data_IF_342731446696
#
_entry.id   IF_342731446696
#
_cell.length_a   1.000
_cell.length_b   1.000
_cell.length_c   1.000
_cell.angle_alpha   90.00
_cell.angle_beta   90.00
_cell.angle_gamma   90.00
#
_symmetry.space_group_name_H-M   'P 1'
#
loop_
_entity.id
_entity.type
_entity.pdbx_description
1 polymer ?
#
# COMPACT_ATOMS: atom_id res chain seq x y z
N UNK A 1 41.60 43.71 -31.30
CA UNK A 1 40.09 42.88 -30.96
C UNK A 1 40.37 41.54 -29.70
N UNK A 2 39.52 41.91 -28.81
CA UNK A 2 39.75 41.14 -27.39
C UNK A 2 38.91 40.65 -27.25
N UNK A 3 38.69 38.92 -27.46
CA UNK A 3 37.31 37.85 -27.00
C UNK A 3 37.57 37.82 -25.45
N UNK A 4 36.61 38.16 -25.03
CA UNK A 4 36.32 38.12 -23.06
C UNK A 4 35.73 36.45 -23.33
N UNK A 5 36.36 35.16 -22.47
CA UNK A 5 35.74 34.65 -22.14
C UNK A 5 34.61 34.56 -21.36
N UNK A 6 33.72 34.31 -21.17
CA UNK A 6 32.72 34.23 -19.63
C UNK A 6 32.65 33.01 -19.74
N UNK A 7 33.71 32.38 -18.10
CA UNK A 7 33.24 31.08 -17.34
C UNK A 7 32.24 31.13 -16.53
N UNK A 8 31.40 30.59 -16.98
CA UNK A 8 29.73 29.93 -16.42
C UNK A 8 30.48 29.37 -15.00
N UNK A 9 30.32 29.66 -13.90
CA UNK A 9 30.51 28.82 -12.81
C UNK A 9 28.83 27.94 -12.57
N UNK A 10 28.95 26.92 -12.62
CA UNK A 10 27.76 25.94 -12.50
C UNK A 10 27.92 25.59 -11.07
N UNK A 11 27.60 26.04 -9.72
CA UNK A 11 26.89 25.69 -9.05
C UNK A 11 26.23 24.89 -8.40
N UNK A 12 26.32 23.36 -8.29
CA UNK A 12 25.52 22.37 -8.12
C UNK A 12 25.69 22.36 -6.67
N UNK A 13 24.54 22.69 -5.90
CA UNK A 13 23.89 22.66 -4.64
C UNK A 13 23.64 21.64 -4.51
N UNK A 14 24.41 20.52 -3.46
CA UNK A 14 24.24 19.52 -2.91
C UNK A 14 23.26 19.60 -1.96
N UNK A 15 21.83 19.34 -2.02
CA UNK A 15 20.85 19.35 -0.97
C UNK A 15 21.33 17.71 -0.29
N UNK A 16 22.22 18.30 0.87
CA UNK A 16 22.20 17.52 2.21
C UNK A 16 20.95 17.14 2.71
N UNK A 17 20.33 15.95 1.98
CA UNK A 17 19.33 15.16 3.30
C UNK A 17 19.56 15.64 4.74
N UNK A 18 18.68 16.13 5.55
CA UNK A 18 18.59 16.38 7.71
C UNK A 18 19.00 15.04 7.99
N UNK A 19 19.69 15.21 8.51
CA UNK A 19 19.37 13.49 9.28
C UNK A 19 18.04 13.10 10.51
N UNK A 20 16.90 14.44 10.24
CA UNK A 20 15.64 14.03 10.53
C UNK A 20 14.62 13.59 9.84
N UNK A 21 14.83 13.76 8.42
CA UNK A 21 14.26 13.00 7.51
C UNK A 21 14.70 11.73 7.28
N UNK A 22 15.86 11.35 7.64
CA UNK A 22 16.84 9.95 7.54
C UNK A 22 16.06 9.25 9.01
N UNK A 23 15.59 9.35 9.88
CA UNK A 23 15.14 9.03 10.97
C UNK A 23 13.62 8.70 10.87
N UNK A 24 13.27 9.28 10.48
CA UNK A 24 11.87 9.39 10.47
C UNK A 24 11.52 8.31 9.12
N UNK A 25 12.12 8.03 7.93
CA UNK A 25 12.38 7.41 6.90
C UNK A 25 12.31 6.09 7.74
N UNK A 26 13.63 5.55 8.64
CA UNK A 26 13.97 4.40 9.50
C UNK A 26 12.74 4.13 10.45
N UNK A 27 11.67 4.57 10.51
CA UNK A 27 10.64 4.56 11.79
C UNK A 27 9.61 3.57 10.89
N UNK A 28 9.17 4.14 9.69
CA UNK A 28 8.03 4.00 8.71
C UNK A 28 8.38 2.95 7.95
N UNK A 29 9.36 1.91 7.98
CA UNK A 29 9.80 0.99 7.11
C UNK A 29 10.17 -0.26 7.93
N UNK A 30 9.63 -1.44 7.38
CA UNK A 30 10.10 -2.63 8.15
C UNK A 30 10.98 -3.60 6.86
N UNK A 31 11.95 -3.88 7.46
CA UNK A 31 12.54 -5.00 6.29
C UNK A 31 12.41 -6.90 6.92
N UNK A 32 11.47 -7.72 6.29
CA UNK A 32 11.22 -8.26 6.63
C UNK A 32 12.11 -9.26 5.84
N UNK A 33 12.37 -10.54 6.52
CA UNK A 33 13.74 -11.43 6.24
C UNK A 33 13.12 -11.99 4.66
N UNK A 34 14.10 -11.77 3.41
CA UNK A 34 14.00 -12.63 2.12
C UNK A 34 13.22 -11.17 1.50
N UNK A 35 12.91 -10.26 1.91
CA UNK A 35 11.88 -9.25 1.06
C UNK A 35 12.91 -7.34 1.29
N UNK A 36 12.51 -7.26 0.21
CA UNK A 36 13.07 -5.65 0.25
C UNK A 36 12.14 -4.64 1.43
N UNK A 37 12.85 -3.82 1.92
CA UNK A 37 12.35 -2.46 2.57
C UNK A 37 10.67 -2.44 2.46
N UNK A 38 9.88 -2.88 3.08
CA UNK A 38 8.29 -2.60 3.08
C UNK A 38 8.36 -1.19 4.06
N UNK A 39 7.74 0.11 3.14
CA UNK A 39 7.17 0.42 3.82
C UNK A 39 5.87 0.69 4.83
N UNK A 40 5.81 1.07 5.72
CA UNK A 40 4.38 0.57 7.01
C UNK A 40 3.17 1.13 6.56
N UNK A 41 3.45 1.92 6.48
CA UNK A 41 1.93 2.97 5.77
C UNK A 41 1.37 3.04 4.54
N UNK A 42 0.28 2.93 3.87
CA UNK A 42 -0.36 3.99 2.55
C UNK A 42 -0.01 5.19 2.75
N UNK A 43 1.25 5.79 1.90
CA UNK A 43 1.08 7.32 1.27
C UNK A 43 0.03 8.37 0.18
N UNK A 44 0.29 9.20 0.69
CA UNK A 44 -0.88 10.61 -0.37
C UNK A 44 0.04 10.81 -0.97
N UNK A 45 -0.59 11.39 -1.91
CA UNK A 45 0.65 12.37 -3.64
C UNK A 45 1.40 12.63 -3.09
N UNK A 46 1.66 13.43 -1.48
CA UNK A 46 2.75 13.85 -1.02
C UNK A 46 3.57 13.22 -0.27
N UNK A 47 3.12 12.00 -0.45
CA UNK A 47 4.19 11.50 0.45
C UNK A 47 4.27 11.23 2.06
N UNK A 48 3.28 12.01 2.47
CA UNK A 48 2.93 12.02 4.09
C UNK A 48 1.87 10.35 4.25
N UNK A 49 2.17 9.76 5.48
CA UNK A 49 1.11 8.64 5.53
C UNK A 49 -0.46 8.77 5.75
N UNK A 50 -1.21 7.97 5.25
CA UNK A 50 -2.89 8.31 4.68
C UNK A 50 -3.16 8.23 6.04
N UNK A 51 -4.25 9.07 6.30
CA UNK A 51 -5.40 8.70 7.29
C UNK A 51 -6.65 8.36 6.65
N UNK A 52 -6.99 7.31 6.92
CA UNK A 52 -8.63 6.41 6.73
C UNK A 52 -9.55 7.73 6.55
N UNK A 53 -10.07 8.55 5.22
CA UNK A 53 -10.77 9.72 5.06
C UNK A 53 -10.80 10.83 5.75
N UNK A 54 -9.91 11.03 7.08
CA UNK A 54 -9.99 12.05 8.23
C UNK A 54 -10.43 10.99 9.42
N UNK A 55 -10.74 9.65 9.17
CA UNK A 55 -11.48 9.05 10.40
C UNK A 55 -11.22 9.42 11.83
N UNK A 56 -11.55 9.84 12.66
CA UNK A 56 -11.76 9.91 14.05
C UNK A 56 -12.05 8.38 14.47
N UNK A 57 -11.45 7.54 14.86
CA UNK A 57 -11.88 5.78 15.86
C UNK A 57 -11.12 5.88 17.10
N UNK A 58 -12.42 6.44 17.65
CA UNK A 58 -12.33 6.06 19.29
C UNK A 58 -11.47 7.20 19.66
N UNK A 59 -11.41 8.50 19.81
CA UNK A 59 -10.83 9.95 19.29
C UNK A 59 -9.22 9.71 19.03
N UNK A 60 -8.87 9.41 17.88
CA UNK A 60 -7.45 9.21 17.53
C UNK A 60 -7.90 9.44 16.00
N UNK A 61 -6.96 9.75 15.41
CA UNK A 61 -6.73 9.44 13.96
C UNK A 61 -6.23 8.01 13.57
N UNK A 62 -6.66 7.87 12.38
CA UNK A 62 -6.98 6.75 11.88
C UNK A 62 -6.34 6.56 10.63
N UNK A 63 -4.83 5.85 10.83
CA UNK A 63 -3.52 5.56 10.16
C UNK A 63 -4.09 4.30 9.16
N UNK A 64 -3.71 4.51 7.94
CA UNK A 64 -3.42 3.23 6.86
C UNK A 64 -2.48 2.04 7.08
N UNK A 65 -2.74 1.41 7.39
CA UNK A 65 -1.36 -0.13 7.43
C UNK A 65 -1.48 -0.51 6.24
N UNK A 66 0.13 -0.72 5.87
CA UNK A 66 0.34 -2.51 4.67
C UNK A 66 -0.15 -3.26 5.35
N UNK A 67 -0.41 -4.13 5.05
CA UNK A 67 -0.91 -5.45 5.66
C UNK A 67 -1.34 -6.46 4.45
N UNK A 68 -0.75 -6.21 3.22
CA UNK A 68 -0.31 -7.74 2.07
C UNK A 68 0.64 -7.38 1.47
N UNK A 69 1.38 -8.23 1.02
CA UNK A 69 2.63 -8.31 0.51
C UNK A 69 2.36 -9.95 -0.48
N UNK A 70 2.62 -9.54 -1.71
CA UNK A 70 2.18 -10.14 -2.80
C UNK A 70 3.50 -10.58 -3.66
N UNK A 71 4.25 -11.76 -3.87
CA UNK A 71 5.19 -12.20 -4.13
C UNK A 71 5.10 -12.74 -5.60
N UNK A 72 5.60 -12.42 -6.76
CA UNK A 72 5.23 -12.79 -8.38
C UNK A 72 6.46 -13.55 -8.77
N UNK A 73 6.64 -14.99 -8.75
CA UNK A 73 7.80 -15.60 -9.12
C UNK A 73 7.96 -15.97 -10.52
N UNK A 74 6.77 -16.31 -11.11
CA UNK A 74 6.40 -16.67 -11.90
C UNK A 74 6.50 -16.20 -13.08
N UNK A 75 6.24 -13.91 -13.04
CA UNK A 75 6.25 -13.52 -14.50
C UNK A 75 7.53 -12.82 -14.85
N UNK A 76 7.08 -13.07 -15.92
CA UNK A 76 8.25 -12.65 -16.78
C UNK A 76 8.62 -10.85 -16.91
N UNK A 77 8.17 -10.51 -16.47
CA UNK A 77 7.89 -8.56 -16.65
C UNK A 77 7.37 -8.06 -15.94
N UNK A 78 7.74 -6.56 -15.22
CA UNK A 78 6.69 -5.99 -14.79
C UNK A 78 5.11 -5.52 -14.77
N UNK A 79 5.06 -5.74 -16.11
CA UNK A 79 4.07 -5.67 -16.69
C UNK A 79 3.11 -6.67 -16.59
N UNK A 80 3.77 -8.08 -16.67
CA UNK A 80 3.29 -9.46 -16.94
C UNK A 80 2.73 -9.64 -15.60
N UNK A 81 3.85 -8.94 -14.50
CA UNK A 81 3.09 -8.97 -12.82
C UNK A 81 1.95 -8.65 -12.79
N UNK A 82 2.00 -7.50 -13.27
CA UNK A 82 0.69 -6.14 -12.87
C UNK A 82 -0.43 -7.15 -13.72
N UNK A 83 -0.93 -7.76 -14.55
CA UNK A 83 -1.47 -8.38 -15.62
C UNK A 83 -1.98 -9.93 -14.85
N UNK A 84 -1.23 -10.40 -14.34
CA UNK A 84 -1.59 -11.59 -13.47
C UNK A 84 -1.85 -11.47 -12.14
N UNK A 85 -1.57 -10.03 -11.38
CA UNK A 85 -2.16 -9.52 -10.11
C UNK A 85 -4.00 -9.45 -10.89
N UNK A 86 -3.92 -8.36 -11.80
CA UNK A 86 -5.07 -7.98 -11.95
C UNK A 86 -6.23 -8.87 -11.99
N UNK A 87 -6.04 -9.95 -12.97
CA UNK A 87 -6.74 -11.17 -13.21
C UNK A 87 -7.08 -11.90 -12.08
N UNK A 88 -5.91 -12.63 -11.03
CA UNK A 88 -6.27 -13.32 -10.48
C UNK A 88 -6.88 -12.25 -8.99
N UNK A 89 -6.86 -11.26 -8.97
CA UNK A 89 -7.68 -9.76 -7.93
C UNK A 89 -9.19 -10.48 -8.76
N UNK A 90 -9.42 -10.10 -9.91
CA UNK A 90 -10.77 -10.42 -10.10
C UNK A 90 -11.54 -11.53 -10.06
N UNK A 91 -10.80 -12.62 -10.52
CA UNK A 91 -11.10 -14.22 -10.26
C UNK A 91 -11.14 -14.39 -8.69
N UNK A 92 -10.54 -13.48 -7.51
CA UNK A 92 -10.99 -14.04 -6.35
C UNK A 92 -12.37 -12.88 -5.97
N UNK A 93 -12.70 -12.75 -6.69
CA UNK A 93 -14.44 -11.63 -6.61
C UNK A 93 -13.57 -10.23 -6.02
N UNK A 94 -12.58 -9.54 -6.01
CA UNK A 94 -11.74 -8.24 -6.10
C UNK A 94 -11.43 -7.86 -7.42
N UNK A 95 -12.62 -7.36 -8.37
CA UNK A 95 -12.08 -6.68 -9.46
C UNK A 95 -12.16 -4.99 -9.49
N UNK A 96 -11.26 -4.45 -10.19
CA UNK A 96 -11.38 -3.24 -10.08
C UNK A 96 -12.65 -2.62 -9.95
N UNK A 97 -12.81 -1.76 -9.00
CA UNK A 97 -13.94 -1.10 -9.28
C UNK A 97 -13.93 0.43 -8.99
N UNK A 98 -14.91 1.52 -9.18
CA UNK A 98 -15.21 3.02 -9.24
C UNK A 98 -15.50 3.45 -7.74
N UNK A 99 -15.57 4.74 -7.48
CA UNK A 99 -16.19 5.68 -6.33
C UNK A 99 -15.21 5.66 -5.22
N UNK A 100 -13.85 5.00 -5.06
CA UNK A 100 -12.84 5.45 -4.48
C UNK A 100 -11.89 6.33 -4.60
N UNK A 101 -11.34 6.93 -3.57
CA UNK A 101 -10.56 7.92 -3.32
C UNK A 101 -8.89 7.48 -4.30
N UNK A 102 -8.42 8.20 -4.89
CA UNK A 102 -7.03 7.92 -5.33
C UNK A 102 -5.82 8.43 -5.20
N UNK A 103 -4.70 8.09 -5.84
CA UNK A 103 -3.03 9.29 -5.81
C UNK A 103 -2.49 8.87 -4.21
N UNK A 104 -2.96 7.45 -4.26
CA UNK A 104 -1.76 6.84 -2.99
C UNK A 104 -0.44 6.18 -3.74
N UNK A 105 0.59 6.38 -2.56
CA UNK A 105 1.34 5.30 -3.07
C UNK A 105 1.51 4.53 -1.65
N UNK A 106 2.87 3.59 -2.14
CA UNK A 106 3.56 2.61 -1.35
C UNK A 106 4.72 2.77 -1.64
N UNK A 107 5.65 2.44 -0.60
CA UNK A 107 7.18 2.01 -0.49
C UNK A 107 7.59 0.97 -0.55
N UNK A 108 8.82 -0.09 -1.87
CA UNK A 108 9.05 -0.80 -1.13
C UNK A 108 10.33 -0.96 -2.16
N UNK A 109 11.91 -1.05 -1.45
CA UNK A 109 13.22 -1.26 -1.70
C UNK A 109 13.39 -0.03 -1.68
N UNK A 110 12.98 1.44 -1.09
CA UNK A 110 13.15 2.90 -0.76
C UNK A 110 12.90 3.68 -2.22
N UNK A 111 11.81 2.77 -3.13
CA UNK A 111 11.38 3.83 -4.36
C UNK A 111 9.50 4.07 -4.04
N UNK A 112 8.81 4.77 -4.20
CA UNK A 112 7.60 5.22 -4.38
C UNK A 112 6.87 4.39 -5.85
N UNK A 113 5.90 3.26 -5.42
CA UNK A 113 4.83 3.46 -6.58
C UNK A 113 3.65 4.11 -6.35
N UNK A 114 3.06 3.87 -7.26
CA UNK A 114 1.83 4.89 -7.66
C UNK A 114 0.85 3.32 -6.98
N UNK A 115 -0.53 3.41 -6.61
CA UNK A 115 -1.84 2.45 -6.00
C UNK A 115 -2.09 2.21 -7.75
N UNK A 116 -2.01 0.40 -7.61
CA UNK A 116 -2.80 -0.19 -8.48
C UNK A 116 -4.34 -0.62 -7.92
N UNK A 117 -5.34 -0.58 -8.71
CA UNK A 117 -5.26 -0.11 -10.01
C UNK A 117 -4.77 1.46 -10.41
N UNK A 118 -4.55 1.62 -11.94
CA UNK A 118 -4.49 2.60 -11.78
C UNK A 118 -5.46 3.39 -12.88
N UNK A 119 -6.14 4.13 -12.12
CA UNK A 119 -7.38 5.21 -12.75
C UNK A 119 -7.90 6.32 -11.44
N UNK A 120 -9.06 6.81 -11.98
CA UNK A 120 -9.57 7.49 -11.14
C UNK A 120 -10.46 7.49 -10.59
N UNK A 121 -10.33 7.31 -9.09
CA UNK A 121 -11.45 6.64 -7.92
C UNK A 121 -11.41 5.11 -8.11
N UNK A 122 -10.18 4.59 -8.25
CA UNK A 122 -10.43 2.97 -8.31
C UNK A 122 -9.89 2.46 -7.43
N UNK A 123 -10.37 0.82 -6.66
CA UNK A 123 -9.76 -0.05 -5.69
C UNK A 123 -10.10 -1.27 -6.47
N UNK A 124 -9.37 -2.35 -5.55
CA UNK A 124 -9.79 -3.61 -5.81
C UNK A 124 -10.85 -3.54 -4.82
N UNK A 125 -11.91 -4.28 -4.62
CA UNK A 125 -13.35 -3.96 -4.20
C UNK A 125 -14.13 -5.47 -4.09
N UNK A 126 -14.46 -6.52 -3.36
CA UNK A 126 -15.54 -7.36 -3.30
C UNK A 126 -16.64 -7.02 -3.75
N UNK A 127 -17.03 -5.27 -3.27
CA UNK A 127 -18.55 -5.02 -3.90
C UNK A 127 -18.66 -3.72 -4.02
N UNK A 128 -19.91 -2.76 -4.96
CA UNK A 128 -19.95 -1.95 -5.01
C UNK A 128 -19.46 -0.75 -3.95
N UNK A 129 -18.65 0.13 -4.01
CA UNK A 129 -18.89 1.35 -3.30
C UNK A 129 -20.17 1.93 -2.22
N UNK A 130 -21.11 1.71 -2.91
CA UNK A 130 -22.53 1.93 -1.85
C UNK A 130 -22.80 1.22 -0.94
N UNK A 131 -22.18 0.34 -0.95
CA UNK A 131 -22.52 -0.77 0.07
C UNK A 131 -21.34 -1.18 1.05
N UNK A 132 -21.34 -1.65 2.00
CA UNK A 132 -20.33 -2.64 2.69
C UNK A 132 -19.35 -3.40 2.06
N UNK A 133 -18.03 -2.91 1.85
CA UNK A 133 -17.24 -3.60 1.42
C UNK A 133 -16.01 -3.41 2.05
N UNK A 134 -15.27 -4.54 1.09
CA UNK A 134 -13.83 -4.39 1.61
C UNK A 134 -13.11 -4.37 0.33
N UNK A 135 -12.25 -3.33 0.30
CA UNK A 135 -11.27 -2.50 -0.61
C UNK A 135 -9.94 -2.55 -0.66
N UNK A 136 -8.94 -2.45 -1.14
CA UNK A 136 -7.88 -2.05 -0.90
C UNK A 136 -7.20 -1.64 -2.39
N UNK A 137 -5.88 -1.19 -2.33
CA UNK A 137 -4.84 -0.62 -2.61
C UNK A 137 -3.49 -1.34 -3.00
N UNK A 138 -2.84 -1.70 -3.75
CA UNK A 138 -1.79 -2.54 -4.01
C UNK A 138 -0.74 -1.38 -4.95
N UNK A 139 0.76 -1.04 -4.91
CA UNK A 139 1.52 -0.95 -4.51
C UNK A 139 2.87 -1.61 -5.55
N UNK A 140 3.36 -1.44 -6.79
CA UNK A 140 4.46 -1.86 -7.09
C UNK A 140 3.89 -2.08 -8.43
N UNK A 141 5.18 -2.95 -9.58
CA UNK A 141 5.67 -4.29 -9.11
C UNK A 141 6.90 -3.60 -8.73
N UNK A 142 7.74 -4.01 -7.75
CA UNK A 142 9.26 -3.71 -7.23
C UNK A 142 10.01 -5.36 -7.57
N UNK A 143 10.77 -5.33 -8.56
CA UNK A 143 11.72 -6.17 -8.71
C UNK A 143 12.54 -6.66 -7.95
N UNK A 144 12.39 -8.22 -7.25
CA UNK A 144 12.88 -9.06 -6.23
C UNK A 144 13.87 -10.11 -6.90
N UNK A 145 15.10 -9.97 -7.07
CA UNK A 145 15.36 -11.32 -8.24
C UNK A 145 15.06 -11.61 -9.64
N UNK A 146 14.77 -12.56 -9.70
CA UNK A 146 13.96 -12.90 -10.90
C UNK A 146 12.29 -12.38 -11.39
N UNK A 147 11.43 -12.08 -9.77
CA UNK A 147 10.54 -12.29 -9.58
C UNK A 147 9.88 -10.49 -9.26
N UNK A 148 8.77 -10.74 -8.68
CA UNK A 148 7.93 -9.36 -8.08
C UNK A 148 7.77 -9.09 -7.18
N UNK A 149 7.72 -7.94 -6.27
CA UNK A 149 7.23 -8.01 -5.06
C UNK A 149 6.16 -6.90 -5.18
N UNK A 150 5.05 -6.38 -4.63
CA UNK A 150 3.64 -5.98 -4.20
C UNK A 150 3.23 -5.72 -3.06
N UNK A 151 3.00 -4.53 -2.66
CA UNK A 151 2.82 -4.32 -1.07
C UNK A 151 0.87 -3.84 -1.21
N UNK A 152 0.35 -4.02 -0.08
CA UNK A 152 -1.10 -3.71 -0.55
C UNK A 152 -2.07 -2.99 0.96
N UNK A 153 -2.55 -1.92 1.07
CA UNK A 153 -3.40 -1.82 1.97
C UNK A 153 -4.51 -2.01 1.81
N UNK A 154 -5.26 -2.61 3.25
CA UNK A 154 -6.80 -3.37 2.47
C UNK A 154 -7.68 -2.74 3.53
N UNK A 155 -8.67 -2.39 3.58
CA UNK A 155 -9.64 -2.20 4.72
C UNK A 155 -11.12 -2.63 4.71
N UNK A 156 -11.73 -2.71 5.62
CA UNK A 156 -13.42 -3.17 5.42
C UNK A 156 -14.23 -1.40 5.51
N UNK A 157 -14.78 -1.01 4.78
CA UNK A 157 -15.66 -0.12 5.55
C UNK A 157 -17.00 -0.81 5.54
N UNK A 158 -18.36 0.25 6.26
CA UNK A 158 -19.57 -0.10 6.38
C UNK A 158 -19.89 1.57 6.45
N UNK A 159 -21.29 1.19 5.99
CA UNK A 159 -22.53 2.28 5.61
C UNK A 159 -23.35 2.44 6.25
N UNK A 160 -23.52 3.60 7.18
CA UNK A 160 -23.83 4.10 7.90
C UNK A 160 -24.90 5.68 7.23
N UNK A 161 -26.16 5.19 7.33
CA UNK A 161 -26.65 6.31 6.37
C UNK A 161 -27.30 7.58 7.13
N UNK A 162 -26.93 7.08 8.62
CA UNK A 162 -27.11 8.49 9.55
C UNK A 162 -25.51 9.47 9.49
N UNK A 163 -24.86 8.84 8.95
CA UNK A 163 -23.60 9.58 8.75
C UNK A 163 -23.58 10.32 7.30
N UNK A 164 -22.34 11.42 7.76
CA UNK A 164 -21.92 12.24 6.59
C UNK A 164 -20.70 12.41 6.87
N UNK A 165 -19.89 11.80 6.14
CA UNK A 165 -20.40 10.76 4.91
C UNK A 165 -20.54 9.53 5.71
N UNK A 166 -21.45 8.93 4.48
CA UNK A 166 -22.11 7.50 5.14
C UNK A 166 -20.71 6.51 5.39
N UNK A 167 -19.72 6.75 4.79
CA UNK A 167 -18.49 5.43 4.94
C UNK A 167 -17.94 5.99 6.39
N UNK A 168 -17.53 4.46 7.25
CA UNK A 168 -17.04 4.22 8.08
C UNK A 168 -16.27 3.09 8.40
N UNK A 169 -14.94 3.29 9.01
CA UNK A 169 -14.24 2.35 9.07
C UNK A 169 -14.90 1.13 9.90
N UNK A 170 -14.83 -0.11 9.74
CA UNK A 170 -14.94 -1.32 10.51
C UNK A 170 -13.27 -2.26 10.82
N UNK A 171 -12.99 -2.40 9.78
CA UNK A 171 -11.91 -3.32 10.39
C UNK A 171 -10.77 -3.38 8.94
N UNK A 172 -9.45 -3.63 9.53
CA UNK A 172 -8.28 -3.52 8.66
C UNK A 172 -8.02 -5.31 8.47
N UNK A 173 -7.80 -6.24 9.69
CA UNK A 173 -7.89 -7.41 9.12
C UNK A 173 -8.73 -8.31 8.82
N UNK A 174 -10.01 -8.25 8.33
CA UNK A 174 -10.83 -8.59 8.20
C UNK A 174 -10.68 -8.18 6.58
N UNK A 175 -10.29 -7.37 6.27
CA UNK A 175 -10.36 -7.15 4.70
C UNK A 175 -9.33 -7.50 4.32
N UNK A 176 -7.96 -7.56 4.75
CA UNK A 176 -6.46 -8.22 4.56
C UNK A 176 -7.15 -9.81 4.38
N UNK A 177 -7.53 -10.51 5.63
CA UNK A 177 -7.93 -11.59 5.48
C UNK A 177 -9.04 -12.35 4.96
N UNK A 178 -10.01 -11.80 4.05
CA UNK A 178 -11.01 -12.07 2.97
C UNK A 178 -10.14 -11.73 1.78
N UNK A 179 -9.24 -10.90 1.13
CA UNK A 179 -8.79 -10.83 0.39
C UNK A 179 -7.47 -12.05 0.31
N UNK A 180 -6.56 -12.33 0.89
CA UNK A 180 -5.59 -13.31 0.81
C UNK A 180 -6.60 -14.81 0.66
N UNK A 181 -7.10 -14.57 2.00
CA UNK A 181 -8.03 -16.12 1.33
C UNK A 181 -8.56 -16.46 0.36
N UNK A 182 -8.98 -15.55 -0.38
CA UNK A 182 -9.89 -15.79 -1.76
C UNK A 182 -9.14 -16.04 -2.68
N UNK A 183 -8.14 -15.36 -2.73
CA UNK A 183 -6.46 -15.34 -3.75
C UNK A 183 -5.82 -17.00 -3.57
N UNK A 184 -6.28 -17.60 -2.37
CA UNK A 184 -5.95 -18.95 -1.73
C UNK A 184 -6.94 -19.78 -2.15
N UNK A 185 -7.75 -19.90 -2.42
CA UNK A 185 -8.83 -20.69 -2.64
C UNK A 185 -9.43 -20.83 -4.22
N UNK A 186 -9.43 -19.38 -4.80
CA UNK A 186 -9.43 -19.59 -6.12
C UNK A 186 -8.33 -19.23 -7.40
N UNK A 187 -7.08 -19.14 -6.76
CA UNK A 187 -5.91 -18.85 -8.04
C UNK A 187 -4.53 -19.66 -7.64
N UNK A 188 -3.70 -19.42 -8.40
CA UNK A 188 -2.52 -19.58 -8.03
C UNK A 188 -1.64 -19.36 -7.38
N UNK A 189 -1.96 -18.07 -6.50
CA UNK A 189 -1.55 -17.01 -5.53
C UNK A 189 -1.70 -17.62 -4.07
N UNK A 190 -0.76 -18.70 -3.80
CA UNK A 190 -0.91 -19.08 -2.24
C UNK A 190 -0.92 -18.04 -0.56
N UNK A 191 -1.21 -18.20 -0.05
CA UNK A 191 -0.69 -17.95 1.52
C UNK A 191 0.41 -18.67 1.92
N UNK A 192 1.64 -17.93 1.96
CA UNK A 192 2.96 -18.76 2.47
C UNK A 192 3.39 -18.16 3.60
N UNK A 193 3.41 -16.89 4.27
CA UNK A 193 3.85 -16.66 5.74
C UNK A 193 3.27 -15.28 6.22
N UNK A 194 2.91 -15.05 7.44
CA UNK A 194 3.10 -14.13 8.26
C UNK A 194 4.18 -13.18 8.57
N UNK A 195 4.23 -11.99 8.51
CA UNK A 195 5.19 -11.00 8.64
C UNK A 195 4.96 -9.58 9.26
N UNK A 196 5.28 -9.94 10.73
CA UNK A 196 5.44 -8.22 11.62
C UNK A 196 6.07 -6.96 10.63
N UNK A 197 5.35 -6.10 11.00
CA UNK A 197 5.75 -4.78 10.16
C UNK A 197 6.12 -3.59 11.11
N UNK A 198 5.74 -4.45 12.29
CA UNK A 198 5.81 -3.26 13.25
C UNK A 198 4.61 -2.24 13.24
N UNK A 199 3.66 -2.31 12.88
CA UNK A 199 2.79 -0.98 11.76
C UNK A 199 1.86 -0.94 12.74
N UNK A 200 1.17 -2.07 14.18
CA UNK A 200 0.06 -1.54 14.93
C UNK A 200 0.25 -0.30 15.68
N UNK A 201 -0.39 0.68 15.73
CA UNK A 201 -0.10 1.69 17.06
C UNK A 201 -1.21 1.91 18.20
N UNK A 202 -0.31 0.62 18.93
CA UNK A 202 -0.66 0.51 20.05
C UNK A 202 -0.23 1.57 20.72
N UNK A 203 -1.11 2.11 22.20
CA UNK A 203 -0.91 3.30 23.17
C UNK A 203 -0.45 4.57 22.44
N UNK A 204 -0.30 4.60 21.17
CA UNK A 204 -0.09 6.04 20.94
C UNK A 204 -1.38 6.94 21.06
N UNK A 205 -1.40 8.25 21.39
CA UNK A 205 -1.92 9.15 22.06
C UNK A 205 -3.19 10.04 21.21
N UNK A 206 -2.76 9.70 19.61
CA UNK A 206 -2.95 10.67 18.97
C UNK A 206 -3.45 9.84 17.61
N UNK A 207 -2.35 8.52 17.71
CA UNK A 207 -3.16 7.72 16.32
C UNK A 207 -3.63 6.36 16.65
N UNK A 208 -4.29 5.96 15.68
CA UNK A 208 -4.53 4.19 15.65
C UNK A 208 -4.30 3.52 14.25
N UNK A 209 -4.46 1.99 14.55
CA UNK A 209 -4.68 1.96 13.29
C UNK A 209 -6.07 0.72 13.68
N UNK A 210 -6.71 1.15 14.16
CA UNK A 210 -8.40 0.25 14.38
C UNK A 210 -8.18 -0.76 15.30
N UNK A 211 -8.04 -2.08 14.41
CA UNK A 211 -8.26 -3.88 15.26
C UNK A 211 -6.60 -4.29 14.25
N UNK A 212 -5.93 -2.98 13.76
CA UNK A 212 -4.93 -3.97 13.26
C UNK A 212 -3.51 -4.63 14.00
N UNK A 213 -2.94 -5.83 13.70
CA UNK A 213 -2.59 -6.84 14.70
C UNK A 213 -0.89 -6.39 14.48
N UNK A 214 -0.47 -5.39 13.22
CA UNK A 214 0.80 -4.97 12.86
C UNK A 214 1.53 -6.31 11.79
N UNK A 215 0.32 -7.19 11.66
CA UNK A 215 0.81 -8.60 10.47
C UNK A 215 0.30 -7.99 8.86
N UNK A 216 1.16 -8.46 8.88
CA UNK A 216 1.09 -8.59 7.04
C UNK A 216 0.98 -10.11 6.60
N UNK A 217 -0.12 -10.41 5.03
CA UNK A 217 -0.24 -11.39 5.13
C UNK A 217 0.87 -11.85 3.97
N UNK A 218 1.57 -12.51 3.94
CA UNK A 218 2.56 -13.07 2.19
C UNK A 218 1.90 -13.77 1.28
N UNK A 219 1.30 -13.31 0.05
CA UNK A 219 0.80 -14.19 -0.47
C UNK A 219 1.67 -14.58 -2.19
N UNK A 220 2.07 -15.71 -2.42
CA UNK A 220 3.00 -15.99 -3.40
C UNK A 220 2.48 -17.07 -4.36
N UNK A 221 2.95 -16.42 -5.50
CA UNK A 221 2.81 -17.42 -6.22
C UNK A 221 4.21 -17.85 -7.70
N UNK A 222 4.23 -18.74 -7.45
CA UNK A 222 5.92 -19.66 -8.30
C UNK A 222 5.67 -19.35 -9.76
N UNK A 223 6.74 -20.10 -10.33
CA UNK A 223 6.89 -20.27 -11.77
C UNK A 223 6.00 -21.25 -12.43
#
# INVERSE_FOLDING_TARGET
MGRSRFRVLVLCAALSATPWAQAQQGADVATPEGLPAIGKWMLTAKGVPSDWLGEIYRGKNLREPINVIILDEGASSAEDAKARLLAAAAHAGYPIRFGHSTGYQGSIGGRLYAQLPQGRDDAFSNDIFEVSNNHGRIFGPHQLGQGYVFAGAFSREEIDPLRDPPHSYNSFNRARDDFTQRLDRSTDFKVSRFVDLGNALIGDPKLTTGDHDGIAVVVRVGP
#
